data_IF_449299459834
#
_entry.id   IF_449299459834
#
_cell.length_a   1.000
_cell.length_b   1.000
_cell.length_c   1.000
_cell.angle_alpha   90.00
_cell.angle_beta   90.00
_cell.angle_gamma   90.00
#
_symmetry.space_group_name_H-M   'P 1'
#
loop_
_entity.id
_entity.type
_entity.pdbx_description
1 polymer ?
#
# COMPACT_ATOMS: atom_id res chain seq x y z
N UNK A 1 86.01 24.56 13.72
CA UNK A 1 84.70 24.43 14.15
C UNK A 1 83.37 24.65 13.51
N UNK A 2 83.39 23.83 13.25
CA UNK A 2 81.80 23.34 12.53
C UNK A 2 80.62 23.16 12.99
N UNK A 3 79.53 24.08 13.33
CA UNK A 3 78.33 24.12 14.51
C UNK A 3 77.24 23.17 13.49
N UNK A 4 77.17 22.11 14.02
CA UNK A 4 76.18 20.96 13.22
C UNK A 4 74.59 21.73 13.35
N UNK A 5 73.62 22.03 12.14
CA UNK A 5 72.54 22.50 12.49
C UNK A 5 71.44 21.41 12.07
N UNK A 6 70.87 21.37 13.29
CA UNK A 6 70.07 19.98 13.59
C UNK A 6 68.61 20.28 13.24
N UNK A 7 68.16 20.03 12.06
CA UNK A 7 66.87 19.27 10.80
C UNK A 7 65.62 19.07 12.12
N UNK A 8 65.07 19.57 12.79
CA UNK A 8 63.92 19.08 13.15
C UNK A 8 62.78 18.90 12.21
N UNK A 9 62.23 17.41 12.04
CA UNK A 9 61.53 17.07 11.16
C UNK A 9 59.90 17.46 11.80
N UNK A 10 59.17 18.49 11.35
CA UNK A 10 58.08 18.29 11.55
C UNK A 10 57.23 17.97 10.98
N UNK A 11 56.60 16.85 11.50
CA UNK A 11 55.67 15.42 10.81
C UNK A 11 54.10 15.99 10.96
N UNK A 12 54.00 16.86 10.11
CA UNK A 12 52.18 16.97 9.99
C UNK A 12 51.37 15.81 9.46
N UNK A 13 50.71 15.56 10.75
CA UNK A 13 49.59 14.41 10.55
C UNK A 13 48.34 15.35 9.80
N UNK A 14 48.36 14.80 8.61
CA UNK A 14 46.73 15.33 7.82
C UNK A 14 45.44 14.82 8.20
N UNK A 15 44.69 14.43 9.57
CA UNK A 15 43.72 13.56 9.44
C UNK A 15 42.54 13.72 8.69
N UNK A 16 43.08 13.37 7.31
CA UNK A 16 41.75 13.06 6.37
C UNK A 16 40.39 12.58 7.51
N UNK A 17 39.00 13.44 7.20
CA UNK A 17 38.07 13.31 8.16
C UNK A 17 37.15 12.99 6.54
N UNK A 18 37.09 11.20 6.65
CA UNK A 18 36.20 11.13 5.86
C UNK A 18 34.70 10.90 6.59
N UNK A 19 34.26 12.09 5.64
CA UNK A 19 32.97 12.57 6.56
C UNK A 19 31.89 11.26 5.77
N UNK A 20 31.54 9.81 6.34
CA UNK A 20 30.86 9.30 6.15
C UNK A 20 29.23 9.70 6.44
N UNK A 21 28.76 10.37 5.15
CA UNK A 21 27.69 10.86 5.42
C UNK A 21 26.60 9.49 5.98
N UNK A 22 26.31 9.30 6.43
CA UNK A 22 25.15 8.39 6.74
C UNK A 22 23.78 9.02 6.85
N UNK A 23 23.70 8.34 5.48
CA UNK A 23 22.25 9.24 4.96
C UNK A 23 21.04 8.30 6.04
N UNK A 24 20.49 8.86 7.15
CA UNK A 24 19.63 8.11 8.37
C UNK A 24 18.28 8.18 7.56
N UNK A 25 17.70 7.23 6.84
CA UNK A 25 16.33 7.24 6.31
C UNK A 25 15.46 6.80 7.41
N UNK A 26 15.08 7.95 8.04
CA UNK A 26 13.57 7.86 9.08
C UNK A 26 12.42 7.14 8.18
N UNK A 27 12.20 6.04 9.25
CA UNK A 27 11.45 5.11 9.55
C UNK A 27 10.21 6.17 8.70
N UNK A 28 9.26 6.12 7.59
CA UNK A 28 8.15 6.90 7.74
C UNK A 28 6.94 5.94 7.71
N UNK A 29 6.01 6.73 8.51
CA UNK A 29 4.62 6.49 9.22
C UNK A 29 3.60 7.29 8.52
N UNK A 30 2.38 6.51 8.19
CA UNK A 30 1.12 6.95 7.58
C UNK A 30 -0.03 7.19 8.64
N UNK A 31 -0.92 7.86 8.69
CA UNK A 31 -2.55 8.00 9.34
C UNK A 31 -3.10 6.53 8.43
N UNK A 32 -3.76 5.91 9.30
CA UNK A 32 -4.77 5.02 8.73
C UNK A 32 -6.19 5.40 8.28
N UNK A 33 -5.98 6.83 8.12
CA UNK A 33 -7.24 7.89 7.63
C UNK A 33 -6.71 8.91 6.65
N UNK A 34 -6.02 8.41 5.90
CA UNK A 34 -5.25 9.36 4.74
C UNK A 34 -5.97 8.80 3.67
N UNK A 35 -6.72 9.97 2.99
CA UNK A 35 -7.38 10.13 2.20
C UNK A 35 -6.60 9.21 0.81
N UNK A 36 -7.32 8.54 -0.20
CA UNK A 36 -7.17 7.79 -1.09
C UNK A 36 -6.47 9.11 -2.45
N UNK A 37 -5.69 9.61 -2.81
CA UNK A 37 -6.05 9.68 -4.14
C UNK A 37 -6.29 9.49 -5.47
N UNK A 38 -7.45 10.60 -5.71
CA UNK A 38 -8.11 9.66 -6.92
C UNK A 38 -7.54 10.38 -8.48
N UNK A 39 -7.94 9.61 -9.25
CA UNK A 39 -7.59 9.35 -10.40
C UNK A 39 -5.85 8.77 -11.41
N UNK A 40 -5.63 8.17 -10.70
CA UNK A 40 -4.53 7.37 -10.77
C UNK A 40 -4.41 5.83 -11.15
N UNK A 41 -5.40 5.36 -11.59
CA UNK A 41 -6.11 4.41 -12.43
C UNK A 41 -7.01 4.63 -13.88
N UNK A 42 -6.35 5.37 -15.06
CA UNK A 42 -6.87 6.05 -16.11
C UNK A 42 -6.92 4.62 -16.65
N UNK A 43 -6.44 3.36 -16.95
CA UNK A 43 -6.56 2.16 -18.09
C UNK A 43 -7.25 1.10 -17.46
N UNK A 44 -8.26 1.34 -15.85
CA UNK A 44 -8.97 0.23 -15.99
C UNK A 44 -10.10 -0.07 -16.69
N UNK A 45 -10.29 -1.46 -16.89
CA UNK A 45 -11.54 -2.11 -17.74
C UNK A 45 -11.86 -2.78 -16.88
N UNK A 46 -13.28 -2.30 -16.80
CA UNK A 46 -14.30 -3.16 -15.80
C UNK A 46 -15.28 -4.37 -17.25
N UNK A 47 -15.28 -5.40 -16.63
CA UNK A 47 -16.87 -5.71 -16.94
C UNK A 47 -17.48 -6.44 -16.05
N UNK A 48 -19.34 -6.93 -16.16
CA UNK A 48 -19.87 -7.41 -15.30
C UNK A 48 -19.43 -8.83 -15.57
N UNK A 49 -19.69 -9.91 -15.24
CA UNK A 49 -19.16 -11.32 -15.33
C UNK A 49 -20.84 -11.96 -15.17
N UNK A 50 -21.65 -11.80 -13.94
CA UNK A 50 -23.21 -12.22 -13.93
C UNK A 50 -24.02 -11.18 -12.92
N UNK A 51 -24.74 -10.99 -12.98
CA UNK A 51 -25.77 -10.65 -11.65
C UNK A 51 -27.04 -11.64 -11.70
N UNK A 52 -26.81 -11.84 -9.81
CA UNK A 52 -28.46 -12.46 -9.66
C UNK A 52 -28.73 -11.83 -8.41
N UNK A 53 -30.32 -10.93 -8.52
CA UNK A 53 -30.60 -10.37 -7.59
C UNK A 53 -29.82 -9.28 -7.44
N UNK A 54 -29.79 -8.79 -6.28
CA UNK A 54 -28.54 -7.84 -5.45
C UNK A 54 -27.33 -8.05 -6.12
N UNK A 55 -26.77 -9.41 -5.71
CA UNK A 55 -25.23 -10.00 -6.13
C UNK A 55 -24.92 -9.41 -7.50
N UNK A 56 -23.45 -9.03 -7.90
CA UNK A 56 -23.12 -8.80 -8.91
C UNK A 56 -21.84 -8.96 -8.97
N UNK A 57 -21.27 -10.13 -9.59
CA UNK A 57 -19.89 -10.22 -9.90
C UNK A 57 -19.26 -9.37 -10.90
N UNK A 58 -17.78 -8.82 -10.91
CA UNK A 58 -17.38 -8.05 -11.87
C UNK A 58 -15.39 -8.53 -12.08
N UNK A 59 -15.23 -8.48 -13.24
CA UNK A 59 -13.54 -8.36 -13.18
C UNK A 59 -13.48 -7.03 -13.54
N UNK A 60 -12.42 -6.61 -12.94
CA UNK A 60 -11.06 -5.29 -13.12
C UNK A 60 -10.21 -5.51 -13.44
N UNK A 61 -9.71 -4.99 -14.89
CA UNK A 61 -8.48 -5.13 -15.13
C UNK A 61 -7.94 -4.12 -14.92
N UNK A 62 -6.70 -4.06 -14.43
CA UNK A 62 -5.87 -2.80 -14.61
C UNK A 62 -4.43 -3.05 -15.64
N UNK A 63 -4.30 -1.55 -16.07
CA UNK A 63 -3.21 -1.60 -16.81
C UNK A 63 -2.17 -0.78 -16.27
N UNK A 64 -1.13 -1.02 -16.90
CA UNK A 64 0.52 -0.95 -16.23
C UNK A 64 0.11 0.68 -15.94
N UNK A 65 1.04 0.67 -14.86
CA UNK A 65 0.92 2.27 -13.80
C UNK A 65 -0.34 2.35 -13.34
N UNK A 66 -1.25 1.95 -13.90
CA UNK A 66 -2.68 2.08 -13.20
C UNK A 66 -2.59 1.88 -11.41
N UNK A 67 -2.62 3.20 -10.75
CA UNK A 67 -2.77 2.40 -9.10
C UNK A 67 -4.18 1.75 -8.34
N UNK A 68 -3.75 0.81 -7.73
CA UNK A 68 -4.71 -0.18 -6.97
C UNK A 68 -6.03 0.52 -6.01
N UNK A 69 -5.44 1.03 -5.64
CA UNK A 69 -6.44 1.84 -4.30
C UNK A 69 -7.64 2.65 -4.73
N UNK A 70 -6.61 3.75 -5.91
CA UNK A 70 -7.58 4.73 -6.78
C UNK A 70 -8.54 4.20 -7.26
N UNK A 71 -8.12 3.01 -8.64
CA UNK A 71 -9.43 2.47 -9.48
C UNK A 71 -10.08 2.04 -8.14
N UNK A 72 -10.03 0.99 -7.65
CA UNK A 72 -11.17 0.70 -6.62
C UNK A 72 -11.76 1.61 -6.00
N UNK A 73 -11.32 2.48 -5.94
CA UNK A 73 -11.76 3.63 -4.69
C UNK A 73 -12.97 4.26 -5.75
N UNK A 74 -12.44 4.64 -6.67
CA UNK A 74 -13.23 5.26 -8.08
C UNK A 74 -14.42 3.99 -8.71
N UNK A 75 -13.80 2.64 -8.74
CA UNK A 75 -15.28 1.88 -9.43
C UNK A 75 -16.03 1.65 -8.12
N UNK A 76 -16.05 1.82 -6.95
CA UNK A 76 -16.79 1.74 -5.68
C UNK A 76 -17.69 2.92 -5.77
N UNK A 77 -17.24 4.07 -5.87
CA UNK A 77 -18.15 5.38 -6.02
C UNK A 77 -18.55 5.21 -7.07
N UNK A 78 -18.48 5.33 -8.51
CA UNK A 78 -19.06 4.92 -10.26
C UNK A 78 -20.54 4.14 -9.91
N UNK A 79 -20.09 2.85 -9.10
CA UNK A 79 -21.14 1.85 -9.25
C UNK A 79 -22.39 1.90 -8.07
N UNK A 80 -21.68 2.70 -7.23
CA UNK A 80 -22.42 2.81 -5.82
C UNK A 80 -22.85 1.44 -4.77
N UNK A 81 -20.79 1.05 -4.89
CA UNK A 81 -20.89 0.02 -3.99
C UNK A 81 -21.09 -0.19 -2.86
N UNK A 82 -21.76 -0.86 -2.26
CA UNK A 82 -21.58 -0.60 -0.41
C UNK A 82 -21.05 -1.95 0.24
N UNK A 83 -20.94 -3.11 -0.26
CA UNK A 83 -20.33 -4.04 0.14
C UNK A 83 -19.76 -5.17 -0.76
N UNK A 84 -18.66 -5.22 -0.75
CA UNK A 84 -17.89 -6.27 -1.75
C UNK A 84 -17.07 -6.60 -1.16
N UNK A 85 -16.60 -8.12 -1.66
CA UNK A 85 -15.01 -8.88 -1.71
C UNK A 85 -14.58 -8.58 -2.57
N UNK A 86 -13.46 -8.80 -2.57
CA UNK A 86 -12.44 -8.99 -3.74
C UNK A 86 -11.15 -9.95 -3.92
N UNK A 87 -10.42 -10.97 -4.95
CA UNK A 87 -9.60 -10.77 -5.14
C UNK A 87 -8.67 -10.93 -6.13
N UNK A 88 -7.52 -11.18 -6.20
CA UNK A 88 -6.37 -10.55 -7.39
C UNK A 88 -5.72 -11.58 -7.26
N UNK A 89 -4.72 -11.02 -8.77
CA UNK A 89 -3.36 -12.05 -8.79
C UNK A 89 -2.82 -10.88 -10.31
N UNK A 90 -1.72 -10.71 -10.19
CA UNK A 90 -0.74 -9.85 -11.39
C UNK A 90 0.73 -9.93 -10.90
N UNK A 91 0.50 -8.62 -11.78
CA UNK A 91 1.74 -7.82 -11.54
C UNK A 91 1.97 -6.48 -11.02
N UNK A 92 3.25 -6.25 -10.46
CA UNK A 92 3.21 -4.91 -9.76
C UNK A 92 5.03 -4.14 -9.93
N UNK A 93 4.95 -3.10 -10.28
CA UNK A 93 5.90 -1.76 -11.06
C UNK A 93 6.53 -1.51 -9.37
N UNK A 94 5.93 -1.48 -8.17
CA UNK A 94 5.91 -0.71 -6.96
C UNK A 94 5.48 -0.94 -5.95
N UNK A 95 5.01 -1.27 -4.81
CA UNK A 95 3.81 -1.41 -3.77
C UNK A 95 4.35 -0.59 -2.63
N UNK A 96 3.70 0.39 -1.63
CA UNK A 96 3.89 0.53 -0.28
C UNK A 96 2.82 0.23 0.53
N UNK A 97 3.72 -1.27 1.26
CA UNK A 97 2.47 -1.70 2.29
C UNK A 97 2.94 -0.99 3.85
N UNK A 98 1.45 -1.26 4.61
CA UNK A 98 1.67 -1.05 5.90
C UNK A 98 1.58 -1.66 6.98
N UNK A 99 2.31 -1.56 7.87
CA UNK A 99 2.33 -2.57 9.30
C UNK A 99 1.35 -1.57 10.32
N UNK A 100 0.80 -2.36 10.85
CA UNK A 100 0.01 -1.39 11.97
C UNK A 100 0.70 -0.99 13.11
N UNK A 101 1.29 -0.22 13.50
CA UNK A 101 1.86 0.08 14.95
C UNK A 101 0.68 0.41 16.06
N UNK A 102 0.45 -0.38 16.93
CA UNK A 102 -0.78 -0.10 17.72
C UNK A 102 -0.16 0.71 18.90
N UNK A 103 1.01 1.05 19.38
CA UNK A 103 1.37 2.41 19.78
C UNK A 103 1.17 3.68 19.41
N UNK A 104 1.40 4.15 17.91
CA UNK A 104 1.70 5.30 17.46
C UNK A 104 -0.26 5.12 17.07
N UNK A 105 -0.64 4.15 16.83
CA UNK A 105 -2.17 4.35 16.08
C UNK A 105 -1.65 4.62 14.40
N UNK A 106 -0.55 3.91 14.25
CA UNK A 106 0.07 4.53 12.90
C UNK A 106 0.25 3.15 11.73
N UNK A 107 0.45 3.35 10.56
CA UNK A 107 0.77 2.22 9.44
C UNK A 107 2.53 3.11 9.45
N UNK A 108 3.48 1.72 10.22
CA UNK A 108 5.24 1.83 9.49
C UNK A 108 5.18 1.79 8.18
N UNK A 109 5.91 2.00 6.90
CA UNK A 109 5.80 2.11 5.33
C UNK A 109 6.64 0.84 5.23
N UNK A 110 6.49 0.14 4.47
CA UNK A 110 7.33 -1.21 4.00
C UNK A 110 7.17 -0.99 2.17
N UNK A 111 8.67 -0.15 1.84
CA UNK A 111 8.55 -0.09 0.30
C UNK A 111 8.77 -1.12 -0.55
N UNK A 112 8.05 -1.45 -1.79
CA UNK A 112 8.82 -2.51 -2.67
C UNK A 112 9.07 -1.08 -3.84
N UNK A 113 9.96 -1.08 -4.18
CA UNK A 113 10.46 -0.47 -5.09
C UNK A 113 10.58 -1.57 -6.77
N UNK A 114 11.34 -2.53 -6.20
CA UNK A 114 11.01 -3.78 -7.63
C UNK A 114 10.01 -4.16 -8.37
N UNK A 115 10.11 -4.65 -9.66
CA UNK A 115 9.07 -5.08 -10.03
C UNK A 115 8.52 -6.51 -9.39
N UNK A 116 7.62 -6.77 -9.38
CA UNK A 116 7.21 -7.96 -8.42
C UNK A 116 5.83 -8.61 -8.91
N UNK A 117 5.80 -9.76 -8.76
CA UNK A 117 4.49 -10.87 -8.68
C UNK A 117 3.67 -10.92 -7.66
N UNK A 118 1.96 -9.82 -7.98
CA UNK A 118 1.10 -9.72 -7.18
C UNK A 118 0.76 -11.34 -6.76
N UNK A 119 1.26 -12.44 -5.53
CA UNK A 119 0.90 -13.38 -5.52
C UNK A 119 -0.64 -13.26 -5.16
N UNK A 120 -0.90 -12.97 -4.20
CA UNK A 120 -2.07 -12.97 -3.52
C UNK A 120 -2.15 -11.33 -3.22
N UNK A 121 -3.63 -10.86 -3.49
CA UNK A 121 -4.54 -9.38 -3.26
C UNK A 121 -6.04 -10.00 -2.32
N UNK A 122 -6.40 -9.64 -1.45
CA UNK A 122 -7.64 -9.66 -0.49
C UNK A 122 -8.30 -8.71 -0.09
N UNK A 123 -9.25 -8.17 -0.18
CA UNK A 123 -9.49 -6.94 0.44
C UNK A 123 -11.58 -7.49 0.61
N UNK A 124 -12.15 -6.39 1.19
CA UNK A 124 -13.45 -5.67 1.34
C UNK A 124 -13.92 -4.49 1.39
N UNK A 125 -14.67 -4.10 0.75
CA UNK A 125 -15.65 -3.03 1.06
C UNK A 125 -16.86 -3.17 2.42
N UNK A 126 -17.16 -2.19 2.85
CA UNK A 126 -17.78 -1.77 3.66
C UNK A 126 -17.48 -0.39 4.07
N UNK A 127 -19.09 0.32 4.59
CA UNK A 127 -19.62 1.89 5.02
C UNK A 127 -18.72 2.08 5.73
N UNK A 128 -17.75 3.39 5.78
CA UNK A 128 -17.59 3.85 7.34
C UNK A 128 -18.38 4.96 7.01
N UNK A 129 -19.07 5.77 8.21
CA UNK A 129 -19.40 7.34 8.50
C UNK A 129 -20.37 7.56 6.97
N UNK A 130 -21.05 6.82 6.41
CA UNK A 130 -21.75 6.87 5.41
C UNK A 130 -21.04 6.83 3.75
N UNK A 131 -20.08 6.97 3.53
CA UNK A 131 -18.84 6.42 2.62
C UNK A 131 -18.40 5.05 2.94
N UNK A 132 -18.20 4.23 1.34
CA UNK A 132 -17.47 3.47 1.41
C UNK A 132 -16.29 3.10 1.28
N UNK A 133 -15.60 2.69 2.01
CA UNK A 133 -14.01 2.31 1.88
C UNK A 133 -13.68 0.42 1.78
N UNK A 134 -12.36 1.12 0.55
CA UNK A 134 -11.96 -0.06 0.15
C UNK A 134 -10.71 -0.19 1.05
N UNK A 135 -10.67 -1.51 1.91
CA UNK A 135 -9.43 -2.37 2.59
C UNK A 135 -8.81 -3.41 2.02
N UNK A 136 -7.50 -3.22 1.82
CA UNK A 136 -6.96 -4.14 0.84
C UNK A 136 -5.52 -5.03 1.61
N UNK A 137 -5.19 -6.03 1.62
CA UNK A 137 -4.62 -6.62 1.89
C UNK A 137 -3.56 -7.09 0.63
N UNK A 138 -2.36 -7.23 0.55
CA UNK A 138 -1.48 -8.15 -0.38
C UNK A 138 -0.36 -8.34 -0.13
N UNK A 139 0.27 -9.59 -0.91
CA UNK A 139 1.93 -10.07 -0.61
C UNK A 139 2.41 -9.86 -1.74
N UNK A 140 3.48 -9.31 -2.42
CA UNK A 140 4.24 -9.30 -3.82
C UNK A 140 5.35 -10.07 -3.13
N UNK A 141 5.83 -11.05 -4.44
CA UNK A 141 7.22 -11.55 -4.57
C UNK A 141 7.99 -11.27 -5.46
N UNK A 142 9.31 -10.79 -5.28
CA UNK A 142 10.65 -10.08 -5.93
C UNK A 142 10.96 -11.45 -6.79
N UNK A 143 11.91 -11.36 -7.26
CA UNK A 143 12.92 -11.90 -8.71
C UNK A 143 13.46 -12.53 -7.63
N UNK A 144 14.18 -12.63 -6.61
CA UNK A 144 14.73 -13.72 -5.71
C UNK A 144 13.65 -14.33 -4.93
N UNK A 145 12.39 -14.40 -5.22
CA UNK A 145 11.32 -14.96 -3.96
C UNK A 145 11.12 -14.49 -2.70
N UNK A 146 11.40 -14.04 -2.52
CA UNK A 146 11.67 -12.82 -1.02
C UNK A 146 10.06 -12.49 -1.15
N UNK A 147 9.32 -12.83 -0.09
CA UNK A 147 7.59 -12.12 -0.30
C UNK A 147 7.90 -10.89 0.55
N UNK A 148 7.02 -10.37 0.58
CA UNK A 148 6.60 -9.05 1.43
C UNK A 148 5.33 -8.40 1.40
N UNK A 149 4.79 -7.87 2.17
CA UNK A 149 3.45 -7.69 2.07
C UNK A 149 2.68 -6.81 3.46
N UNK A 150 1.25 -7.15 3.32
CA UNK A 150 0.78 -6.09 4.20
C UNK A 150 -0.80 -5.42 4.08
N UNK A 151 -0.54 -4.31 4.43
CA UNK A 151 -1.90 -3.78 4.36
C UNK A 151 -1.39 -2.56 3.35
N UNK A 152 -2.40 -2.77 2.56
CA UNK A 152 -1.99 -1.87 0.71
C UNK A 152 -2.01 -0.17 1.21
N UNK A 153 -0.98 0.17 1.06
CA UNK A 153 -0.98 1.97 1.48
C UNK A 153 -1.11 2.67 -0.50
N UNK A 154 -0.41 1.53 -0.84
CA UNK A 154 0.20 1.93 -2.24
C UNK A 154 0.19 0.84 -2.96
N UNK A 155 -0.21 0.46 -4.24
CA UNK A 155 0.14 -0.57 -4.94
C UNK A 155 0.04 -0.05 -6.54
N UNK A 156 1.05 0.16 -7.45
CA UNK A 156 1.36 0.21 -8.82
C UNK A 156 1.35 -0.53 -10.12
N UNK A 157 0.39 -1.00 -10.47
CA UNK A 157 0.19 -1.67 -11.52
C UNK A 157 1.27 -2.63 -12.34
N UNK A 158 1.84 -3.33 -12.45
CA UNK A 158 2.89 -3.80 -13.84
C UNK A 158 2.13 -4.23 -15.17
N UNK A 159 2.67 -5.35 -15.46
CA UNK A 159 1.75 -5.82 -17.07
C UNK A 159 0.45 -5.94 -16.89
N UNK A 160 -0.45 -6.23 -15.82
CA UNK A 160 -1.43 -6.38 -15.37
C UNK A 160 -1.79 -6.77 -13.88
N UNK A 161 -2.72 -6.45 -13.29
CA UNK A 161 -3.14 -7.06 -12.18
C UNK A 161 -5.16 -7.20 -12.99
N UNK A 162 -5.47 -8.60 -12.43
CA UNK A 162 -6.84 -8.94 -12.41
C UNK A 162 -7.73 -9.14 -10.95
N UNK A 163 -8.42 -8.11 -10.94
CA UNK A 163 -9.66 -8.31 -9.95
C UNK A 163 -10.75 -8.90 -10.11
N UNK A 164 -10.95 -10.29 -9.47
CA UNK A 164 -12.40 -10.51 -9.30
C UNK A 164 -13.08 -10.13 -7.90
N UNK A 165 -14.08 -9.45 -7.99
CA UNK A 165 -15.00 -8.37 -7.15
C UNK A 165 -16.44 -8.78 -7.23
N UNK A 166 -16.87 -9.46 -5.74
CA UNK A 166 -18.17 -9.62 -5.76
C UNK A 166 -18.78 -8.79 -4.94
N UNK A 167 -20.18 -8.33 -5.33
CA UNK A 167 -21.13 -7.20 -4.80
C UNK A 167 -21.55 -8.10 -4.05
N UNK A 168 -21.86 -7.47 -2.61
CA UNK A 168 -22.64 -8.30 -1.68
C UNK A 168 -24.14 -7.80 -1.81
N UNK A 169 -25.20 -8.28 -0.84
CA UNK A 169 -26.25 -7.44 -1.00
C UNK A 169 -27.26 -6.69 -0.15
N UNK A 170 -26.03 -7.06 1.40
CA UNK A 170 -26.40 -7.05 2.41
C UNK A 170 -25.07 -5.60 2.62
N UNK A 171 -25.66 -4.15 2.89
CA UNK A 171 -24.75 -3.68 4.03
C UNK A 171 -23.75 -4.05 4.81
N UNK A 172 -22.61 -3.81 5.10
CA UNK A 172 -21.81 -4.00 6.34
C UNK A 172 -21.47 -2.75 6.77
N UNK A 173 -21.36 -2.49 7.56
CA UNK A 173 -20.89 -1.36 8.71
C UNK A 173 -19.56 -1.42 8.94
N UNK A 174 -18.52 -0.33 9.47
CA UNK A 174 -17.48 0.10 9.78
C UNK A 174 -17.72 0.94 11.06
N UNK A 175 -16.99 0.71 12.30
CA UNK A 175 -16.58 1.77 13.53
C UNK A 175 -15.21 1.83 13.45
N UNK A 176 -14.73 3.44 14.02
CA UNK A 176 -13.60 3.26 14.57
C UNK A 176 -13.51 2.47 16.02
N UNK A 177 -12.06 1.16 15.93
CA UNK A 177 -12.65 0.58 17.26
C UNK A 177 -11.22 2.01 18.28
N UNK A 178 -11.93 2.02 19.39
CA UNK A 178 -11.36 2.98 20.33
C UNK A 178 -9.54 2.74 20.81
N UNK A 179 -9.97 1.17 21.16
CA UNK A 179 -8.79 0.96 21.48
C UNK A 179 -7.59 0.78 20.41
N UNK A 180 -7.54 0.52 18.94
CA UNK A 180 -6.95 0.65 18.28
C UNK A 180 -6.84 1.58 17.34
N UNK A 181 -7.64 2.57 17.60
CA UNK A 181 -7.72 3.48 16.43
C UNK A 181 -8.14 3.08 14.81
N UNK A 182 -8.42 1.50 14.89
CA UNK A 182 -8.62 1.54 13.28
C UNK A 182 -10.00 1.15 12.86
N UNK A 183 -10.68 1.18 11.68
CA UNK A 183 -11.72 0.89 10.99
C UNK A 183 -11.98 -0.33 10.65
N UNK A 184 -12.87 -1.11 11.63
CA UNK A 184 -13.10 -2.41 11.50
C UNK A 184 -14.96 -2.97 11.32
N UNK A 185 -14.95 -3.83 10.74
CA UNK A 185 -16.39 -4.42 10.13
C UNK A 185 -17.10 -4.50 11.58
N UNK A 186 -18.71 -4.04 11.91
CA UNK A 186 -19.13 -4.49 13.13
C UNK A 186 -20.55 -5.33 12.29
N UNK A 187 -20.68 -5.81 12.31
CA UNK A 187 -21.83 -7.00 12.08
C UNK A 187 -23.20 -6.76 12.69
N UNK A 188 -23.07 -6.01 13.77
CA UNK A 188 -24.47 -5.54 14.47
C UNK A 188 -24.90 -4.28 14.35
N UNK A 189 -23.96 -3.27 13.50
CA UNK A 189 -25.05 -2.39 12.68
C UNK A 189 -25.67 -2.68 11.85
N UNK A 190 -27.02 -1.95 12.23
CA UNK A 190 -27.89 -1.85 11.11
C UNK A 190 -28.19 -0.62 11.12
N UNK A 191 -28.36 0.22 9.45
CA UNK A 191 -28.93 1.48 9.21
C UNK A 191 -30.09 1.61 8.20
#
# INVERSE_FOLDING_TARGET
MMKAVSFKHILVFVLAVLGLHVTAYSQEFVSPTQPVELGKAPGVKVKLLSADGQSKNYVLIFAKGDEVRSGLTEFVQKHNVKTAHFTAIGDATSAKFGFFDYDRKMFKVIPVSDPSEVSSLNGNIAVLNGKPVVHIHANVATEDGTVRGGHVLELVTGPTLEVFLTVEPTTLYKKVDPKFGAAIIDPSLEH
#
